data_IF_904534841994
#
_entry.id   IF_904534841994
#
_cell.length_a   1.000
_cell.length_b   1.000
_cell.length_c   1.000
_cell.angle_alpha   90.00
_cell.angle_beta   90.00
_cell.angle_gamma   90.00
#
_symmetry.space_group_name_H-M   'P 1'
#
loop_
_entity.id
_entity.type
_entity.pdbx_description
1 polymer ?
#
# COMPACT_ATOMS: atom_id res chain seq x y z
N UNK A 1 -59.50 -79.95 -0.21
CA UNK A 1 -59.64 -79.50 -1.40
C UNK A 1 -59.29 -77.82 -1.14
N UNK A 2 -58.20 -77.32 -1.80
CA UNK A 2 -57.93 -75.97 -2.42
C UNK A 2 -58.79 -74.90 -1.53
N UNK A 3 -58.37 -73.66 -1.02
CA UNK A 3 -56.72 -73.08 -1.41
C UNK A 3 -56.77 -71.82 -0.89
N UNK A 4 -55.31 -71.76 -0.33
CA UNK A 4 -54.64 -70.24 -0.35
C UNK A 4 -55.07 -69.06 0.25
N UNK A 5 -54.88 -68.68 1.19
CA UNK A 5 -54.33 -67.23 1.52
C UNK A 5 -53.87 -66.28 0.56
N UNK A 6 -53.97 -65.18 1.37
CA UNK A 6 -53.16 -63.54 0.94
C UNK A 6 -52.31 -63.46 1.67
N UNK A 7 -51.13 -62.73 1.15
CA UNK A 7 -49.81 -61.76 1.95
C UNK A 7 -48.59 -62.52 1.64
N UNK A 8 -47.43 -62.19 0.80
CA UNK A 8 -46.31 -62.29 1.45
C UNK A 8 -45.81 -61.26 0.44
N UNK A 9 -44.97 -60.42 1.13
CA UNK A 9 -43.97 -58.75 0.59
C UNK A 9 -42.91 -58.87 -0.24
N UNK A 10 -43.40 -57.70 -1.21
CA UNK A 10 -41.81 -56.98 -0.73
C UNK A 10 -41.80 -55.75 -1.65
N UNK A 11 -41.06 -54.51 -1.08
CA UNK A 11 -40.42 -53.72 -1.21
C UNK A 11 -39.93 -52.83 -2.86
N UNK A 12 -40.85 -51.77 -2.83
CA UNK A 12 -40.30 -50.43 -3.69
C UNK A 12 -40.36 -49.36 -3.13
N UNK A 13 -40.27 -48.75 -1.83
CA UNK A 13 -39.83 -48.01 -1.18
C UNK A 13 -38.54 -47.27 -0.70
N UNK A 14 -37.82 -46.82 -1.92
CA UNK A 14 -36.44 -46.65 -2.29
C UNK A 14 -35.68 -46.07 -3.15
N UNK A 15 -36.88 -45.06 -3.48
CA UNK A 15 -36.09 -44.02 -4.65
C UNK A 15 -37.29 -42.34 -4.53
N UNK A 16 -37.17 -42.13 -3.21
CA UNK A 16 -37.79 -40.59 -3.65
C UNK A 16 -36.79 -39.80 -2.60
N UNK A 17 -35.71 -40.23 -1.62
CA UNK A 17 -35.21 -39.50 -0.46
C UNK A 17 -33.73 -39.36 -1.12
N UNK A 18 -33.47 -38.77 -2.24
CA UNK A 18 -32.02 -38.76 -2.51
C UNK A 18 -31.81 -37.38 -3.83
N UNK A 19 -33.20 -36.23 -3.80
CA UNK A 19 -33.21 -35.40 -4.42
C UNK A 19 -33.36 -33.91 -4.36
N UNK A 20 -33.58 -33.78 -2.67
CA UNK A 20 -33.66 -32.55 -1.48
C UNK A 20 -32.28 -32.86 -0.32
N UNK A 21 -31.26 -32.94 -0.85
CA UNK A 21 -30.02 -32.63 -0.03
C UNK A 21 -28.51 -31.98 -1.04
N UNK A 22 -29.43 -31.89 -2.45
CA UNK A 22 -28.56 -30.94 -3.57
C UNK A 22 -28.52 -29.69 -3.55
N UNK A 23 -29.74 -29.13 -3.17
CA UNK A 23 -30.25 -27.54 -3.39
C UNK A 23 -29.43 -26.64 -2.03
N UNK A 24 -28.81 -27.56 -1.05
CA UNK A 24 -28.44 -26.52 0.28
C UNK A 24 -27.37 -26.17 0.32
N UNK A 25 -26.58 -27.35 -0.43
CA UNK A 25 -25.39 -27.18 -0.60
C UNK A 25 -24.32 -26.09 -1.36
N UNK A 26 -25.62 -25.14 -1.77
CA UNK A 26 -24.37 -24.09 -2.95
C UNK A 26 -24.59 -22.57 -2.60
N UNK A 27 -25.33 -22.73 -1.50
CA UNK A 27 -25.31 -21.20 -1.27
C UNK A 27 -24.47 -20.31 0.15
N UNK A 28 -23.40 -20.71 0.40
CA UNK A 28 -22.35 -20.33 1.56
C UNK A 28 -20.83 -20.62 1.39
N UNK A 29 -20.50 -20.03 -0.26
CA UNK A 29 -19.09 -19.69 0.22
C UNK A 29 -18.92 -18.24 0.48
N UNK A 30 -19.33 -17.22 0.96
CA UNK A 30 -18.78 -16.06 0.71
C UNK A 30 -17.23 -16.38 1.78
N UNK A 31 -16.49 -16.43 0.46
CA UNK A 31 -14.96 -16.23 1.00
C UNK A 31 -15.00 -14.62 1.86
N UNK A 32 -14.97 -14.86 3.08
CA UNK A 32 -14.74 -13.43 4.11
C UNK A 32 -13.02 -13.75 3.94
N UNK A 33 -12.52 -13.60 2.83
CA UNK A 33 -11.10 -12.80 2.81
C UNK A 33 -11.08 -11.84 3.57
N UNK A 34 -10.47 -12.35 5.26
CA UNK A 34 -10.15 -11.79 6.19
C UNK A 34 -8.90 -10.76 5.83
N UNK A 35 -9.27 -9.75 5.18
CA UNK A 35 -8.04 -8.87 4.58
C UNK A 35 -6.85 -8.51 5.68
N UNK A 36 -5.57 -9.19 5.25
CA UNK A 36 -4.57 -8.96 5.89
C UNK A 36 -4.40 -7.64 6.28
N UNK A 37 -5.21 -6.71 6.77
CA UNK A 37 -5.48 -5.07 7.11
C UNK A 37 -3.98 -5.06 7.83
N UNK A 38 -3.08 -4.37 7.61
CA UNK A 38 -2.30 -4.07 8.37
C UNK A 38 -2.54 -2.81 9.40
N UNK A 39 -2.41 -3.49 10.73
CA UNK A 39 -2.75 -2.75 11.78
C UNK A 39 -1.88 -1.31 11.92
N UNK A 40 -2.84 0.12 11.73
CA UNK A 40 -2.17 1.13 11.83
C UNK A 40 -1.40 1.14 13.63
N UNK A 41 -0.37 1.78 13.13
CA UNK A 41 0.57 2.36 14.50
C UNK A 41 0.14 3.82 14.98
N UNK A 42 -0.98 4.29 14.08
CA UNK A 42 -1.50 5.39 14.55
C UNK A 42 -2.63 5.50 15.72
N UNK A 43 -2.96 5.82 17.14
CA UNK A 43 -4.12 5.46 17.64
C UNK A 43 -5.79 5.59 17.43
N UNK A 44 -5.37 6.72 15.90
CA UNK A 44 -6.24 7.55 15.91
C UNK A 44 -6.82 7.37 14.22
N UNK A 45 -5.94 6.16 13.88
CA UNK A 45 -5.88 5.70 12.65
C UNK A 45 -6.78 4.09 12.09
N UNK A 46 -7.74 4.46 11.64
CA UNK A 46 -8.30 3.42 11.20
C UNK A 46 -7.38 1.70 10.29
N UNK A 47 -7.19 0.74 10.79
CA UNK A 47 -6.43 0.13 10.19
C UNK A 47 -6.48 -0.25 8.42
N UNK A 48 -5.40 -0.38 7.93
CA UNK A 48 -4.93 -0.33 6.64
C UNK A 48 -5.82 -0.97 5.41
N UNK A 49 -6.24 -0.51 4.88
CA UNK A 49 -7.23 -1.29 3.57
C UNK A 49 -6.17 -0.89 2.17
N UNK A 50 -6.39 -2.00 0.73
CA UNK A 50 -5.62 -1.60 -0.09
C UNK A 50 -5.80 -1.04 -0.85
N UNK A 51 -4.89 -0.16 -1.56
CA UNK A 51 -5.08 1.18 -2.68
C UNK A 51 -4.90 0.47 -3.98
N UNK A 52 -4.72 -0.64 -3.79
CA UNK A 52 -4.22 -1.14 -4.96
C UNK A 52 -2.74 -2.00 -4.98
N UNK A 53 -2.29 -2.46 -5.71
CA UNK A 53 -0.70 -3.05 -5.83
C UNK A 53 -0.22 -3.21 -4.64
N UNK A 54 0.67 -2.99 -4.23
CA UNK A 54 1.23 -3.26 -2.99
C UNK A 54 1.34 -1.90 -1.75
N UNK A 55 0.05 -1.20 -2.11
CA UNK A 55 0.03 0.39 -1.31
C UNK A 55 -1.10 0.19 -0.53
N UNK A 56 -1.04 0.42 0.51
CA UNK A 56 -2.24 0.25 1.88
C UNK A 56 -2.28 2.03 1.99
N UNK A 57 -3.89 2.07 2.72
CA UNK A 57 -4.67 3.33 2.57
C UNK A 57 -4.96 3.37 4.03
N UNK A 58 -4.65 4.00 5.04
CA UNK A 58 -5.62 4.52 6.06
C UNK A 58 -5.85 5.73 6.35
N UNK A 59 -7.11 5.48 7.02
CA UNK A 59 -7.81 6.77 7.08
C UNK A 59 -8.20 6.97 8.62
N UNK A 60 -8.07 8.50 8.92
CA UNK A 60 -7.92 8.99 10.58
C UNK A 60 -8.42 10.45 10.01
N UNK A 61 -9.32 10.94 11.18
CA UNK A 61 -9.53 12.29 11.63
C UNK A 61 -8.94 13.03 12.65
N UNK A 62 -8.37 14.23 12.45
CA UNK A 62 -8.24 15.05 13.79
C UNK A 62 -9.14 15.63 14.95
N UNK A 63 -8.75 15.00 15.47
CA UNK A 63 -10.20 15.18 16.51
C UNK A 63 -10.31 16.64 17.15
N UNK A 64 -9.11 17.45 16.67
CA UNK A 64 -9.47 18.68 17.35
C UNK A 64 -10.35 20.03 16.13
N UNK A 65 -9.54 19.14 14.66
CA UNK A 65 -10.43 20.42 13.58
C UNK A 65 -11.17 19.88 12.54
N UNK A 66 -11.17 18.24 12.88
CA UNK A 66 -12.31 17.38 12.31
C UNK A 66 -11.32 17.17 10.76
N UNK A 67 -10.30 17.56 10.52
CA UNK A 67 -9.70 17.36 9.08
C UNK A 67 -9.38 16.00 8.98
N UNK A 68 -9.95 15.95 7.44
CA UNK A 68 -9.71 14.39 7.25
C UNK A 68 -8.40 14.09 6.80
N UNK A 69 -7.67 12.75 7.34
CA UNK A 69 -6.34 12.71 7.45
C UNK A 69 -6.71 10.87 6.17
N UNK A 70 -5.55 10.83 5.44
CA UNK A 70 -5.55 9.73 4.69
C UNK A 70 -3.63 9.55 4.48
N UNK A 71 -3.74 8.27 4.59
CA UNK A 71 -2.19 8.42 4.85
C UNK A 71 -1.84 6.94 3.26
N UNK A 72 -1.30 6.97 2.62
CA UNK A 72 -0.60 6.08 1.81
C UNK A 72 0.21 5.29 1.84
N UNK A 73 0.62 4.20 1.82
CA UNK A 73 2.01 3.54 2.67
C UNK A 73 2.37 2.30 1.38
N UNK A 74 3.79 2.60 0.96
CA UNK A 74 4.39 1.28 0.27
C UNK A 74 5.79 0.92 0.96
N UNK A 75 5.85 -0.02 1.09
CA UNK A 75 7.16 -0.58 1.22
C UNK A 75 8.01 -0.73 0.31
N UNK A 76 9.05 -0.99 0.78
CA UNK A 76 10.47 -1.07 -0.13
C UNK A 76 10.06 -2.93 -0.28
N UNK A 77 10.95 -3.47 -2.03
CA UNK A 77 11.12 -4.56 -2.31
C UNK A 77 12.27 -5.52 -1.66
N UNK A 78 13.03 -4.09 -1.09
CA UNK A 78 14.58 -4.33 -0.89
C UNK A 78 14.71 -3.84 1.19
N UNK A 79 15.51 -4.51 2.23
CA UNK A 79 16.07 -3.90 2.72
C UNK A 79 17.17 -3.35 2.40
N UNK A 80 18.17 -1.98 2.92
CA UNK A 80 19.09 -1.88 3.28
C UNK A 80 19.81 -2.22 4.04
N UNK A 81 21.59 -2.19 4.16
CA UNK A 81 22.76 -2.62 4.55
C UNK A 81 22.55 -2.09 6.36
N UNK A 82 22.02 -0.75 6.14
CA UNK A 82 22.32 0.05 7.27
C UNK A 82 20.80 -0.57 8.38
N UNK A 83 20.11 -1.12 7.65
CA UNK A 83 19.06 -1.72 8.86
C UNK A 83 18.26 -2.74 8.27
N UNK A 84 18.37 -4.00 8.62
CA UNK A 84 17.96 -5.29 7.57
C UNK A 84 16.77 -5.67 8.25
N UNK A 85 16.19 -5.08 9.58
CA UNK A 85 15.05 -5.55 9.97
C UNK A 85 13.98 -4.55 9.61
N UNK A 86 13.96 -3.12 9.27
CA UNK A 86 12.96 -2.42 8.42
C UNK A 86 13.50 -2.08 6.93
N UNK A 87 12.16 -2.33 6.18
CA UNK A 87 12.06 -1.78 5.17
C UNK A 87 11.99 -0.43 4.71
N UNK A 88 12.77 -0.12 4.20
CA UNK A 88 12.24 1.25 3.43
C UNK A 88 11.01 1.49 3.30
N UNK A 89 10.42 2.88 3.51
CA UNK A 89 9.05 3.18 3.08
C UNK A 89 8.42 4.39 2.54
N UNK A 90 7.76 4.74 1.41
CA UNK A 90 6.98 5.59 1.08
C UNK A 90 6.23 5.79 1.82
N UNK A 91 5.79 6.83 2.00
CA UNK A 91 3.99 7.08 2.60
C UNK A 91 3.57 8.78 2.57
N UNK A 92 2.43 8.65 1.75
CA UNK A 92 2.26 9.75 0.70
C UNK A 92 0.65 10.56 2.61
N UNK A 93 0.99 11.33 2.95
CA UNK A 93 0.38 12.14 3.91
C UNK A 93 -0.98 13.31 3.25
N UNK A 94 -2.13 12.78 3.38
CA UNK A 94 -2.71 13.82 2.39
C UNK A 94 -3.83 14.51 4.19
N UNK A 95 -4.30 15.89 3.78
CA UNK A 95 -5.32 16.72 4.82
C UNK A 95 -6.06 17.50 4.08
N UNK A 96 -7.50 17.13 4.58
CA UNK A 96 -8.60 17.63 3.92
C UNK A 96 -8.73 17.78 2.09
N UNK A 97 -7.91 16.38 1.58
CA UNK A 97 -8.10 16.23 0.10
C UNK A 97 -6.64 16.89 -1.36
N UNK A 98 -5.93 17.31 0.28
CA UNK A 98 -4.22 17.77 -0.41
C UNK A 98 -3.35 17.35 0.14
N UNK A 99 -2.41 16.80 -1.02
CA UNK A 99 -1.08 16.30 0.16
C UNK A 99 -0.03 17.17 1.15
N UNK A 100 -0.29 16.69 1.82
CA UNK A 100 0.33 17.35 3.11
C UNK A 100 1.90 17.15 3.24
N UNK A 101 2.45 15.89 2.85
CA UNK A 101 3.61 15.63 2.84
C UNK A 101 4.07 14.02 1.86
N UNK A 102 4.95 14.42 1.58
CA UNK A 102 5.48 13.07 0.87
C UNK A 102 6.50 12.35 1.20
N UNK A 103 6.65 11.38 2.23
CA UNK A 103 8.17 10.89 3.34
C UNK A 103 8.76 9.66 2.60
N UNK A 104 9.78 9.69 2.50
CA UNK A 104 10.64 8.59 2.13
C UNK A 104 11.37 8.44 3.86
N UNK A 105 11.18 7.37 4.21
CA UNK A 105 11.96 7.00 5.59
C UNK A 105 12.30 5.34 5.00
N UNK A 106 14.26 5.63 5.44
CA UNK A 106 14.93 4.20 4.79
C UNK A 106 15.10 3.35 5.71
N UNK A 107 14.44 3.79 7.24
CA UNK A 107 14.46 2.85 8.31
C UNK A 107 16.24 2.93 9.33
N UNK A 108 16.78 3.75 8.55
CA UNK A 108 18.34 4.02 9.10
C UNK A 108 18.56 5.34 9.65
N UNK A 109 19.68 5.61 10.10
CA UNK A 109 19.72 7.45 10.32
C UNK A 109 20.62 7.76 9.24
N UNK A 110 20.17 9.44 8.34
CA UNK A 110 20.52 9.60 7.11
C UNK A 110 22.04 10.36 7.44
N UNK A 111 22.80 10.03 6.82
CA UNK A 111 23.74 11.05 6.62
C UNK A 111 23.34 12.92 6.92
N UNK A 112 24.56 13.71 7.40
CA UNK A 112 24.29 15.02 7.10
C UNK A 112 23.55 15.41 6.03
N UNK A 113 22.67 16.31 6.22
CA UNK A 113 22.35 17.25 4.59
C UNK A 113 23.56 18.01 3.95
N UNK A 114 23.66 17.67 2.37
CA UNK A 114 24.57 18.01 1.74
C UNK A 114 24.60 19.01 0.20
N UNK A 115 22.87 19.72 0.84
CA UNK A 115 22.53 20.41 -0.23
C UNK A 115 21.82 21.56 0.63
N UNK A 116 21.62 23.19 0.53
CA UNK A 116 20.81 24.15 0.88
C UNK A 116 19.97 23.72 0.02
N UNK A 117 18.01 24.20 0.75
CA UNK A 117 17.38 24.44 0.66
C UNK A 117 17.14 25.66 0.10
N UNK A 118 16.10 26.15 -0.81
CA UNK A 118 15.59 27.50 -1.31
C UNK A 118 15.86 28.69 -0.10
N UNK A 119 14.90 27.97 0.82
CA UNK A 119 14.55 28.82 2.06
C UNK A 119 15.59 28.28 3.14
N UNK A 120 16.71 27.67 2.75
CA UNK A 120 17.90 27.78 3.90
C UNK A 120 17.65 26.23 4.94
N UNK A 121 16.53 25.44 4.07
CA UNK A 121 15.84 24.20 4.99
C UNK A 121 17.14 23.40 4.90
N UNK A 122 17.66 22.43 5.54
CA UNK A 122 18.52 20.86 5.06
C UNK A 122 17.73 20.08 4.51
N UNK A 123 18.88 20.48 3.02
CA UNK A 123 18.42 19.20 1.95
C UNK A 123 19.20 18.26 1.88
N UNK A 124 18.77 16.55 1.32
CA UNK A 124 19.92 15.74 1.11
C UNK A 124 19.70 15.79 -0.72
N UNK A 125 20.71 16.02 -1.44
CA UNK A 125 20.52 15.15 -2.84
C UNK A 125 20.19 13.52 -2.52
N UNK A 126 19.42 13.19 -3.51
CA UNK A 126 18.90 12.17 -3.66
C UNK A 126 19.01 11.98 -5.04
N UNK A 127 19.71 11.13 -5.80
CA UNK A 127 19.18 10.12 -7.05
C UNK A 127 18.00 9.13 -6.76
N UNK A 128 16.89 9.35 -8.06
CA UNK A 128 15.89 8.72 -7.86
C UNK A 128 15.84 8.36 -9.59
N UNK A 129 15.24 6.78 -9.73
CA UNK A 129 15.01 6.48 -11.07
C UNK A 129 13.70 5.95 -11.11
N UNK A 130 12.79 6.53 -11.92
CA UNK A 130 11.49 6.22 -12.47
C UNK A 130 11.71 5.95 -13.66
N UNK A 131 11.00 4.12 -13.45
CA UNK A 131 10.83 3.66 -14.74
C UNK A 131 12.50 3.80 -15.43
N UNK A 132 12.56 4.10 -16.55
CA UNK A 132 13.69 4.10 -17.27
C UNK A 132 14.88 5.10 -17.77
N UNK A 133 14.22 6.08 -16.42
CA UNK A 133 14.70 7.82 -16.22
C UNK A 133 15.22 8.12 -14.97
N UNK A 134 16.53 8.48 -14.55
CA UNK A 134 17.06 9.24 -13.44
C UNK A 134 17.28 10.57 -13.41
N UNK A 135 16.96 11.22 -12.83
CA UNK A 135 17.13 12.76 -12.26
C UNK A 135 17.79 12.49 -10.59
N UNK A 136 18.78 13.78 -10.23
CA UNK A 136 18.91 13.98 -8.81
C UNK A 136 17.40 14.99 -8.53
N UNK A 137 17.52 15.09 -6.85
CA UNK A 137 16.40 15.61 -6.71
C UNK A 137 16.85 16.24 -4.83
N UNK A 138 16.61 17.14 -4.41
CA UNK A 138 16.77 18.07 -3.16
C UNK A 138 15.59 17.87 -2.35
N UNK A 139 15.82 16.80 -1.24
CA UNK A 139 14.63 16.22 -0.72
C UNK A 139 14.90 17.09 0.79
N UNK A 140 13.98 17.83 1.43
CA UNK A 140 14.67 18.25 2.77
C UNK A 140 14.27 16.94 3.91
N UNK A 141 15.52 17.12 4.10
CA UNK A 141 16.57 16.64 5.32
C UNK A 141 15.74 16.25 7.05
N UNK A 142 14.62 15.70 7.24
CA UNK A 142 13.74 15.67 8.26
C UNK A 142 14.71 15.06 9.67
N UNK A 143 15.50 15.76 10.27
CA UNK A 143 15.80 15.48 11.50
C UNK A 143 16.90 14.45 11.75
N UNK A 144 17.17 13.69 10.32
CA UNK A 144 18.22 12.79 9.83
C UNK A 144 17.77 11.60 10.21
N UNK A 145 15.93 11.33 10.01
CA UNK A 145 15.09 10.18 10.46
C UNK A 145 14.53 10.25 9.12
N UNK A 146 14.12 10.90 7.89
CA UNK A 146 13.02 10.99 7.03
C UNK A 146 13.55 11.97 5.45
N UNK A 147 13.77 11.69 4.72
CA UNK A 147 13.55 12.58 3.42
C UNK A 147 12.13 13.06 2.79
N UNK A 148 11.50 14.14 3.33
CA UNK A 148 10.60 15.20 2.54
C UNK A 148 10.21 14.84 1.25
N UNK A 149 10.08 14.24 -0.08
CA UNK A 149 10.34 14.61 -1.23
C UNK A 149 9.33 15.31 -1.61
N UNK A 150 10.00 15.90 -3.12
CA UNK A 150 9.42 17.51 -3.90
C UNK A 150 8.50 16.70 -4.57
N UNK A 151 7.12 17.50 -4.58
CA UNK A 151 6.12 17.12 -5.60
C UNK A 151 5.87 16.71 -6.78
N UNK A 152 7.43 16.96 -7.51
CA UNK A 152 7.81 16.51 -8.70
C UNK A 152 7.97 15.05 -8.49
N UNK A 153 9.09 14.65 -7.79
CA UNK A 153 8.86 13.33 -7.34
C UNK A 153 8.40 12.13 -7.20
N UNK A 154 7.56 13.04 -6.14
CA UNK A 154 5.93 11.94 -6.00
C UNK A 154 5.43 12.12 -7.30
N UNK A 155 4.78 12.89 -8.12
CA UNK A 155 3.79 12.76 -9.30
C UNK A 155 4.61 11.65 -9.74
N UNK A 156 6.05 11.65 -9.81
CA UNK A 156 6.41 10.95 -11.08
C UNK A 156 6.20 8.97 -10.14
N UNK A 157 6.92 8.75 -9.48
CA UNK A 157 6.45 7.61 -8.67
C UNK A 157 5.38 7.05 -8.60
N UNK A 158 3.87 8.21 -8.52
CA UNK A 158 2.61 7.41 -7.96
C UNK A 158 2.34 6.71 -9.44
N UNK A 159 2.83 7.14 -10.67
CA UNK A 159 2.71 6.94 -12.39
C UNK A 159 3.45 5.49 -12.63
N UNK A 160 4.73 5.08 -12.06
CA UNK A 160 5.50 4.84 -12.13
C UNK A 160 5.51 3.02 -12.46
N UNK A 161 6.31 2.37 -12.89
CA UNK A 161 6.17 0.91 -12.48
C UNK A 161 7.63 0.71 -12.01
N UNK A 162 8.26 1.20 -11.61
CA UNK A 162 9.40 1.05 -10.78
C UNK A 162 10.10 2.46 -10.06
N UNK A 163 10.68 2.42 -8.71
CA UNK A 163 11.21 3.80 -8.29
C UNK A 163 12.32 3.40 -7.55
N UNK A 164 13.32 3.83 -7.74
CA UNK A 164 14.04 3.45 -7.24
C UNK A 164 14.81 5.01 -6.12
N UNK A 165 15.36 4.53 -5.42
CA UNK A 165 16.38 5.69 -4.45
C UNK A 165 17.50 5.58 -4.14
N UNK A 166 18.72 6.15 -4.71
CA UNK A 166 19.95 6.11 -4.07
C UNK A 166 20.01 7.47 -3.19
N UNK A 167 20.08 6.85 -1.50
CA UNK A 167 20.31 7.59 -0.64
C UNK A 167 21.57 7.50 0.09
N UNK A 168 21.87 8.52 0.83
CA UNK A 168 23.05 8.60 1.28
C UNK A 168 23.07 8.50 2.85
N UNK A 169 22.77 7.46 3.62
CA UNK A 169 22.88 6.46 5.01
C UNK A 169 24.54 7.15 6.07
N UNK A 170 24.07 6.91 7.18
CA UNK A 170 25.57 6.75 7.93
C UNK A 170 26.71 5.93 7.40
N UNK A 171 26.32 4.79 6.72
CA UNK A 171 26.52 3.74 6.29
C UNK A 171 27.42 3.36 4.71
N UNK A 172 26.72 4.69 4.40
CA UNK A 172 27.14 4.94 2.71
C UNK A 172 25.97 5.54 1.79
N UNK A 173 26.74 4.95 0.55
CA UNK A 173 25.29 5.35 -0.45
C UNK A 173 24.32 3.50 -0.71
N UNK A 174 23.44 3.67 -0.28
CA UNK A 174 22.18 2.60 -0.44
C UNK A 174 21.03 2.97 -1.79
N UNK A 175 20.79 1.76 -2.06
CA UNK A 175 19.48 2.01 -3.25
C UNK A 175 18.15 1.39 -2.16
N UNK A 176 17.41 1.85 -2.20
CA UNK A 176 15.66 1.15 -1.82
C UNK A 176 15.57 0.93 -3.53
N UNK A 177 14.67 0.00 -3.43
CA UNK A 177 13.85 -0.06 -4.66
C UNK A 177 12.55 -0.33 -4.49
N UNK A 178 11.65 0.02 -5.39
CA UNK A 178 9.76 0.12 -4.46
C UNK A 178 9.57 -0.30 -5.94
N UNK A 179 7.71 -0.77 -5.86
CA UNK A 179 7.08 -1.20 -7.07
C UNK A 179 5.88 -0.40 -6.86
N UNK A 180 5.44 1.03 -7.11
CA UNK A 180 4.76 1.82 -6.92
C UNK A 180 3.46 1.14 -7.95
N UNK A 181 3.63 0.33 -8.78
CA UNK A 181 2.31 -0.20 -10.00
C UNK A 181 1.43 -0.80 -8.68
N UNK A 182 0.15 -0.70 -9.77
CA UNK A 182 -0.96 -0.84 -9.60
C UNK A 182 -1.73 -0.42 -8.59
N UNK A 183 -1.07 0.87 -8.18
CA UNK A 183 -1.54 1.95 -7.40
C UNK A 183 -3.39 2.58 -8.09
N UNK A 184 -3.87 2.55 -6.89
CA UNK A 184 -5.81 3.01 -7.48
C UNK A 184 -5.34 4.80 -8.14
N UNK A 185 -5.22 5.50 -8.60
CA UNK A 185 -5.16 6.55 -8.78
C UNK A 185 -5.87 7.66 -8.78
N UNK A 186 -7.32 7.20 -8.98
CA UNK A 186 -8.47 7.94 -8.23
C UNK A 186 -8.76 7.99 -6.94
N UNK A 187 -8.38 7.14 -5.90
CA UNK A 187 -7.98 6.97 -4.65
C UNK A 187 -6.95 8.12 -4.31
N UNK A 188 -6.21 8.64 -5.20
CA UNK A 188 -4.83 9.33 -4.55
C UNK A 188 -5.44 10.60 -5.25
N UNK A 189 -6.03 10.69 -6.42
CA UNK A 189 -6.51 12.10 -6.66
C UNK A 189 -7.60 12.86 -5.50
N UNK A 190 -8.02 11.59 -5.01
CA UNK A 190 -9.60 12.55 -4.18
C UNK A 190 -9.09 12.47 -2.49
N UNK A 191 -8.11 12.21 -2.54
CA UNK A 191 -7.59 11.98 -0.89
C UNK A 191 -6.50 13.42 -1.21
N UNK A 192 -5.48 13.26 -2.31
CA UNK A 192 -4.60 14.28 -2.41
C UNK A 192 -4.46 15.39 -3.31
N UNK A 193 -5.38 15.17 -4.11
CA UNK A 193 -5.54 16.10 -5.24
C UNK A 193 -4.17 15.81 -6.10
N UNK A 194 -3.71 14.85 -6.28
CA UNK A 194 -2.26 14.10 -6.66
C UNK A 194 -2.67 13.63 -7.95
N UNK A 195 -2.05 13.87 -9.44
CA UNK A 195 -2.42 13.34 -10.71
C UNK A 195 -0.99 12.58 -10.86
N UNK A 196 -0.50 11.52 -11.56
CA UNK A 196 0.48 11.15 -12.63
C UNK A 196 1.49 12.09 -12.71
N UNK A 197 2.48 12.00 -13.11
CA UNK A 197 2.55 12.85 -14.38
C UNK A 197 4.89 12.41 -14.22
N UNK A 198 4.96 11.56 -15.63
CA UNK A 198 6.12 10.61 -15.65
C UNK A 198 7.08 11.76 -16.11
N UNK A 199 8.80 11.25 -15.83
CA UNK A 199 9.55 12.68 -16.49
C UNK A 199 10.15 12.23 -17.75
N UNK A 200 9.89 13.62 -18.66
CA UNK A 200 9.69 13.76 -20.08
C UNK A 200 11.18 13.17 -20.45
N UNK A 201 11.89 12.36 -21.44
CA UNK A 201 12.84 12.08 -22.05
C UNK A 201 13.27 13.02 -22.90
N UNK A 202 13.20 14.07 -22.59
CA UNK A 202 13.74 15.46 -23.54
C UNK A 202 15.51 15.29 -23.51
#
# INVERSE_FOLDING_TARGET
MNGSHSSDQRNRTGLVAAAMLVCVALFCTASVFAQNGAMSPYQDEKDGVSAGGKWMEFQSQDKMTGAKKVRFELLSDNYLKADTEYKPRVELFCTDGKLSLADFNPGSRLAPPNRPGFWGQPQMEVMVRIDNTHSYHGWNWVRGHFLSMDKGTTRGMIGAQVFKVEVRTRAGREIAEVTPFGLNLDRVHQACDLTPKKPSKD
#
